data_IF_717497561103
#
_entry.id   IF_717497561103
#
_cell.length_a   1.000
_cell.length_b   1.000
_cell.length_c   1.000
_cell.angle_alpha   90.00
_cell.angle_beta   90.00
_cell.angle_gamma   90.00
#
_symmetry.space_group_name_H-M   'P 1'
#
loop_
_entity.id
_entity.type
_entity.pdbx_description
1 polymer ?
#
# COMPACT_ATOMS: atom_id res chain seq x y z
N UNK A 1 -12.77 16.58 7.50
CA UNK A 1 -12.48 15.29 7.91
C UNK A 1 -12.31 15.44 9.18
N UNK A 2 -13.33 14.58 9.76
CA UNK A 2 -13.54 14.34 11.54
C UNK A 2 -12.24 13.70 12.00
N UNK A 3 -11.64 13.95 13.00
CA UNK A 3 -10.97 13.36 13.61
C UNK A 3 -11.44 12.59 14.85
N UNK A 4 -11.60 11.18 14.69
CA UNK A 4 -12.20 10.18 15.71
C UNK A 4 -11.08 9.94 16.42
N UNK A 5 -11.62 9.60 17.70
CA UNK A 5 -11.15 9.41 18.96
C UNK A 5 -10.11 7.73 19.20
N UNK A 6 -9.08 8.05 19.71
CA UNK A 6 -8.37 6.52 20.03
C UNK A 6 -9.36 5.45 20.68
N UNK A 7 -9.96 4.44 19.88
CA UNK A 7 -10.65 3.48 20.37
C UNK A 7 -11.02 2.22 19.32
N UNK A 8 -10.96 1.87 18.23
CA UNK A 8 -10.80 0.94 17.82
C UNK A 8 -9.77 0.27 16.99
N UNK A 9 -8.79 0.53 17.04
CA UNK A 9 -7.10 -0.06 16.26
C UNK A 9 -7.57 -1.95 16.47
N UNK A 10 -8.38 -2.62 15.87
CA UNK A 10 -7.91 -3.68 15.60
C UNK A 10 -6.80 -3.96 15.21
N UNK A 11 -5.82 -4.62 15.77
CA UNK A 11 -4.41 -4.68 14.93
C UNK A 11 -4.79 -5.89 13.84
N UNK A 12 -4.49 -4.77 12.65
CA UNK A 12 -4.68 -5.80 11.50
C UNK A 12 -2.92 -6.24 11.47
N UNK A 13 -3.26 -7.49 10.67
CA UNK A 13 -1.74 -8.26 10.56
C UNK A 13 -0.79 -6.61 9.44
N UNK A 14 0.85 -6.85 10.54
CA UNK A 14 1.88 -5.67 9.77
C UNK A 14 2.67 -6.52 8.76
N UNK A 15 2.62 -5.68 7.46
CA UNK A 15 2.84 -6.69 6.67
C UNK A 15 4.80 -5.48 6.25
N UNK A 16 5.30 -6.10 5.42
CA UNK A 16 6.39 -5.05 4.61
C UNK A 16 6.31 -5.09 3.22
N UNK A 17 6.63 -4.17 2.45
CA UNK A 17 6.33 -3.30 1.44
C UNK A 17 6.30 -5.20 0.21
N UNK A 18 5.63 -5.62 -0.36
CA UNK A 18 6.10 -6.05 -1.50
C UNK A 18 6.77 -5.98 -2.65
N UNK A 19 7.45 -6.40 -3.15
CA UNK A 19 9.16 -6.42 -4.16
C UNK A 19 7.79 -5.79 -5.73
N UNK A 20 8.23 -5.09 -6.37
CA UNK A 20 7.88 -5.05 -7.39
C UNK A 20 7.80 -6.11 -8.53
N UNK A 21 6.13 -6.63 -8.57
CA UNK A 21 6.76 -7.86 -9.60
C UNK A 21 5.26 -7.93 -10.80
N UNK A 22 5.62 -8.19 -11.74
CA UNK A 22 4.88 -8.44 -12.64
C UNK A 22 4.89 -10.49 -13.11
N UNK A 23 3.73 -10.71 -13.75
CA UNK A 23 3.23 -11.51 -14.07
C UNK A 23 2.25 -11.93 -15.29
N UNK A 24 1.94 -12.58 -16.27
CA UNK A 24 1.34 -13.22 -17.23
C UNK A 24 1.26 -14.75 -17.57
N UNK A 25 -0.21 -14.93 -17.94
CA UNK A 25 -0.02 -16.54 -18.48
C UNK A 25 -0.91 -16.59 -19.83
N UNK A 26 -0.39 -17.94 -20.56
CA UNK A 26 -0.91 -17.49 -21.85
C UNK A 26 -2.13 -18.79 -21.51
N UNK A 27 -3.09 -18.29 -21.64
CA UNK A 27 -4.35 -18.97 -21.60
C UNK A 27 -4.53 -20.53 -22.94
N UNK A 28 -4.98 -21.70 -22.16
CA UNK A 28 -5.22 -22.22 -23.37
C UNK A 28 -4.10 -22.76 -24.35
N UNK A 29 -2.99 -23.09 -23.91
CA UNK A 29 -1.64 -23.17 -24.74
C UNK A 29 -2.08 -24.99 -24.86
N UNK A 30 -2.42 -25.50 -26.76
CA UNK A 30 -3.26 -26.63 -26.63
C UNK A 30 -1.85 -27.01 -27.46
N UNK A 31 -1.27 -28.29 -27.32
CA UNK A 31 -0.24 -29.10 -27.95
C UNK A 31 -0.55 -30.00 -28.55
N UNK A 32 -0.61 -29.76 -29.90
CA UNK A 32 -1.23 -30.72 -31.18
C UNK A 32 -0.09 -31.44 -31.85
N UNK A 33 -0.92 -32.63 -32.36
CA UNK A 33 0.55 -33.56 -32.99
C UNK A 33 0.63 -33.20 -34.18
N UNK A 34 -0.42 -32.02 -34.86
CA UNK A 34 -0.13 -31.72 -36.29
C UNK A 34 1.23 -30.32 -36.26
N UNK A 35 1.91 -31.07 -36.94
CA UNK A 35 3.22 -29.97 -37.76
C UNK A 35 2.73 -29.01 -38.17
N UNK A 36 1.55 -28.51 -38.40
CA UNK A 36 0.82 -27.56 -39.01
C UNK A 36 0.89 -26.33 -37.99
N UNK A 37 0.35 -26.86 -36.66
CA UNK A 37 -0.19 -26.19 -35.77
C UNK A 37 0.90 -25.33 -34.91
N UNK A 38 2.18 -25.31 -35.49
CA UNK A 38 3.43 -25.11 -35.25
C UNK A 38 4.17 -23.87 -36.30
N UNK A 39 5.10 -23.06 -35.57
CA UNK A 39 5.88 -21.99 -36.23
C UNK A 39 6.66 -22.80 -37.16
N UNK A 40 7.60 -23.13 -36.67
CA UNK A 40 8.56 -24.01 -37.93
C UNK A 40 8.96 -24.81 -36.97
N UNK A 41 9.88 -26.08 -37.26
CA UNK A 41 10.94 -26.92 -37.22
C UNK A 41 11.91 -26.61 -36.72
N UNK A 42 12.62 -27.25 -36.10
CA UNK A 42 14.45 -26.57 -35.50
C UNK A 42 14.75 -27.70 -36.27
N UNK A 43 15.64 -28.23 -37.05
CA UNK A 43 16.52 -29.02 -37.70
C UNK A 43 17.11 -29.42 -36.59
N UNK A 44 18.15 -28.28 -35.77
CA UNK A 44 19.48 -28.73 -34.80
C UNK A 44 18.80 -29.63 -34.02
N UNK A 45 17.40 -29.31 -33.01
CA UNK A 45 16.97 -29.52 -31.77
C UNK A 45 16.40 -30.71 -32.62
N UNK A 46 15.49 -30.92 -33.72
CA UNK A 46 14.58 -31.79 -34.25
C UNK A 46 13.25 -32.19 -33.74
N UNK A 47 12.60 -30.76 -33.48
CA UNK A 47 11.50 -30.56 -32.85
C UNK A 47 10.65 -29.32 -33.91
N UNK A 48 9.24 -29.59 -33.37
CA UNK A 48 8.60 -28.54 -33.66
C UNK A 48 8.44 -27.94 -32.64
N UNK A 49 8.75 -26.35 -33.37
CA UNK A 49 8.40 -25.28 -32.12
C UNK A 49 6.92 -24.33 -32.02
N UNK A 50 6.55 -23.79 -31.23
CA UNK A 50 5.44 -23.05 -31.12
C UNK A 50 5.92 -22.14 -30.04
N UNK A 51 5.80 -20.65 -30.94
CA UNK A 51 5.93 -19.39 -29.91
C UNK A 51 5.06 -19.07 -29.48
N UNK A 52 4.76 -18.82 -27.85
CA UNK A 52 3.93 -18.34 -26.99
C UNK A 52 4.40 -16.87 -26.70
N UNK A 53 2.72 -16.21 -26.53
CA UNK A 53 3.49 -14.48 -26.09
C UNK A 53 2.81 -14.24 -24.97
N UNK A 54 2.59 -13.91 -24.01
CA UNK A 54 1.95 -13.55 -22.47
C UNK A 54 2.36 -11.99 -22.44
N UNK A 55 1.38 -11.59 -21.55
CA UNK A 55 1.36 -10.02 -21.56
C UNK A 55 1.80 -9.72 -20.23
N UNK A 56 2.60 -9.26 -19.30
CA UNK A 56 2.96 -9.29 -18.22
C UNK A 56 2.25 -7.66 -17.63
N UNK A 57 1.24 -8.22 -16.46
CA UNK A 57 0.59 -7.49 -15.88
C UNK A 57 1.14 -7.03 -14.44
N UNK A 58 1.37 -5.83 -13.83
CA UNK A 58 1.59 -5.83 -12.91
C UNK A 58 1.03 -6.59 -11.79
N UNK A 59 1.28 -6.33 -11.01
CA UNK A 59 0.95 -7.68 -9.49
C UNK A 59 0.87 -6.54 -8.52
N UNK A 60 1.69 -5.83 -8.13
CA UNK A 60 1.77 -4.66 -6.88
C UNK A 60 1.74 -3.21 -7.69
N UNK A 61 1.01 -2.33 -6.84
CA UNK A 61 0.51 -0.84 -7.29
C UNK A 61 1.54 -0.23 -6.50
N UNK A 62 1.76 0.89 -6.80
CA UNK A 62 2.80 2.00 -6.47
C UNK A 62 2.06 3.23 -6.09
N UNK A 63 1.82 4.06 -4.87
CA UNK A 63 1.46 4.92 -4.07
C UNK A 63 2.50 5.75 -3.93
N UNK A 64 2.19 7.21 -4.29
CA UNK A 64 3.19 8.15 -3.90
C UNK A 64 2.01 8.82 -2.74
N UNK A 65 2.64 8.80 -1.47
CA UNK A 65 1.97 9.71 -0.50
C UNK A 65 2.58 10.88 0.08
N UNK A 66 1.84 12.01 0.10
CA UNK A 66 2.29 13.15 0.49
C UNK A 66 1.59 14.02 1.83
N UNK A 67 1.89 14.35 2.78
CA UNK A 67 1.21 14.73 3.86
C UNK A 67 2.26 16.28 4.41
N UNK A 68 0.98 16.92 3.83
CA UNK A 68 1.11 18.45 3.82
C UNK A 68 1.05 19.09 5.03
N UNK A 69 1.76 19.85 5.67
CA UNK A 69 1.79 20.31 7.15
C UNK A 69 2.29 21.79 6.99
N UNK A 70 0.76 22.61 6.75
CA UNK A 70 0.53 23.95 6.96
C UNK A 70 0.82 24.45 8.35
N UNK A 71 1.29 25.63 8.43
CA UNK A 71 1.64 26.53 9.88
C UNK A 71 2.42 25.63 10.81
N UNK A 72 3.27 24.94 10.39
CA UNK A 72 4.12 24.20 10.90
C UNK A 72 4.84 24.79 11.91
N UNK A 73 5.50 26.46 11.74
CA UNK A 73 6.53 26.99 12.21
C UNK A 73 7.59 25.98 12.98
N UNK A 74 8.08 25.22 12.54
CA UNK A 74 9.30 24.27 13.34
C UNK A 74 8.17 23.27 14.80
N UNK A 75 7.56 23.39 14.37
CA UNK A 75 6.72 22.60 15.60
C UNK A 75 6.51 21.01 15.47
N UNK A 76 6.47 20.40 14.51
CA UNK A 76 6.96 19.24 14.06
C UNK A 76 8.29 19.56 13.47
N UNK A 77 9.17 18.42 14.06
CA UNK A 77 10.62 18.14 13.39
C UNK A 77 11.10 17.19 12.45
N UNK A 78 10.01 16.04 12.25
CA UNK A 78 10.07 14.90 11.20
C UNK A 78 8.95 14.14 12.05
N UNK A 79 9.42 12.69 10.55
CA UNK A 79 8.19 11.76 10.97
C UNK A 79 9.24 10.41 11.20
N UNK A 80 8.61 9.83 12.36
CA UNK A 80 9.21 8.83 12.99
C UNK A 80 9.17 7.53 11.63
N UNK A 81 9.81 7.14 11.64
CA UNK A 81 9.62 5.65 10.58
C UNK A 81 8.89 4.71 10.43
N UNK A 82 7.55 4.81 11.11
CA UNK A 82 6.91 4.30 10.76
C UNK A 82 5.53 4.41 10.23
N UNK A 83 5.36 5.28 8.83
CA UNK A 83 4.43 5.69 8.11
C UNK A 83 3.59 4.62 7.61
N UNK A 84 2.08 4.16 8.35
CA UNK A 84 1.79 3.20 7.71
C UNK A 84 0.25 3.67 7.06
N UNK A 85 -0.64 3.16 6.14
CA UNK A 85 -1.63 2.60 5.27
C UNK A 85 -2.47 1.07 5.45
N UNK A 86 -3.41 1.39 6.26
CA UNK A 86 -4.00 0.47 6.38
C UNK A 86 -5.34 -0.39 5.30
N UNK A 87 -6.37 -1.47 5.42
CA UNK A 87 -6.94 -1.39 4.15
C UNK A 87 -6.43 -2.17 2.70
N UNK A 88 -5.08 -2.46 3.08
CA UNK A 88 -4.66 -2.87 1.14
C UNK A 88 -4.93 -4.62 1.97
N UNK A 89 -5.17 -5.26 0.70
CA UNK A 89 -4.79 -6.84 0.41
C UNK A 89 -3.44 -7.18 0.92
N UNK A 90 -3.75 -8.83 1.68
CA UNK A 90 -2.41 -9.22 1.98
C UNK A 90 -1.65 -10.01 1.14
N UNK A 91 -2.61 -10.15 -0.12
CA UNK A 91 -2.11 -10.88 -1.21
C UNK A 91 -2.80 -10.79 -2.04
N UNK A 92 -2.02 -11.23 -3.14
CA UNK A 92 -2.66 -11.52 -4.64
C UNK A 92 -2.22 -12.62 -5.35
N UNK A 93 -3.52 -13.28 -5.89
CA UNK A 93 -3.40 -14.25 -6.17
C UNK A 93 -2.53 -14.28 -7.95
N UNK A 94 -1.02 -14.97 -8.05
CA UNK A 94 -0.05 -14.32 -9.52
C UNK A 94 -0.32 -14.81 -10.21
N UNK A 95 -1.70 -15.90 -10.76
CA UNK A 95 -2.17 -16.18 -11.83
C UNK A 95 -3.13 -15.36 -12.91
N UNK A 96 -3.93 -14.91 -11.40
CA UNK A 96 -5.54 -14.16 -12.02
C UNK A 96 -5.07 -12.83 -11.23
N UNK A 97 -4.46 -12.03 -10.69
CA UNK A 97 -3.79 -10.83 -10.37
C UNK A 97 -5.32 -10.39 -9.31
N UNK A 98 -6.28 -11.12 -9.19
CA UNK A 98 -7.41 -11.35 -7.98
C UNK A 98 -6.62 -10.38 -6.77
N UNK A 99 -7.10 -10.10 -5.52
CA UNK A 99 -6.04 -9.71 -4.81
C UNK A 99 -7.49 -10.57 -3.31
N UNK A 100 -6.70 -10.92 -2.41
CA UNK A 100 -7.77 -11.82 -1.32
C UNK A 100 -8.69 -10.11 -0.67
N UNK A 101 -9.94 -11.07 0.36
CA UNK A 101 -10.02 -10.28 0.97
C UNK A 101 -9.86 -10.12 2.38
N UNK A 102 -8.47 -10.06 2.72
CA UNK A 102 -7.68 -10.06 3.82
C UNK A 102 -6.51 -8.50 4.25
N UNK A 103 -7.47 -7.65 4.51
CA UNK A 103 -6.88 -6.03 4.85
C UNK A 103 -5.48 -6.12 5.63
N UNK A 104 -4.40 -5.31 5.37
CA UNK A 104 -3.77 -5.40 6.20
C UNK A 104 -3.14 -4.04 6.28
N UNK A 105 -2.10 -3.50 7.39
CA UNK A 105 -1.69 -2.48 7.14
C UNK A 105 0.28 -2.56 7.14
N UNK A 106 -0.04 -1.84 5.43
CA UNK A 106 1.93 -1.83 5.00
C UNK A 106 2.21 -0.32 5.42
N UNK A 107 3.66 -0.82 5.73
CA UNK A 107 4.84 0.33 6.63
C UNK A 107 5.41 1.10 4.87
N UNK A 108 5.61 2.21 5.45
CA UNK A 108 6.17 3.10 4.19
C UNK A 108 7.57 3.81 5.39
N UNK A 109 8.46 4.37 4.82
CA UNK A 109 9.46 5.25 4.70
C UNK A 109 9.05 6.42 4.19
N UNK A 110 8.94 8.26 5.15
CA UNK A 110 8.56 9.05 4.38
C UNK A 110 10.57 10.18 4.67
N UNK A 111 10.24 10.91 3.88
CA UNK A 111 11.01 12.31 3.90
C UNK A 111 10.48 13.25 4.48
N UNK A 112 11.26 14.27 5.04
CA UNK A 112 10.54 15.56 5.26
C UNK A 112 11.45 16.50 4.80
N UNK A 113 10.34 17.15 3.34
CA UNK A 113 11.05 18.71 2.87
C UNK A 113 10.12 19.27 3.27
N UNK A 114 10.98 20.58 3.31
CA UNK A 114 10.63 22.22 4.24
C UNK A 114 10.35 23.17 3.38
N UNK A 115 9.84 23.75 3.64
CA UNK A 115 9.37 25.00 2.75
C UNK A 115 9.00 24.65 1.36
N UNK A 116 8.14 23.75 1.02
CA UNK A 116 7.71 23.74 -0.32
C UNK A 116 6.40 24.25 -0.57
N UNK A 117 6.11 24.98 -1.68
CA UNK A 117 5.42 26.03 -2.30
C UNK A 117 4.35 24.47 -2.74
N UNK A 118 3.14 24.58 -2.14
CA UNK A 118 2.07 23.65 -2.67
C UNK A 118 0.89 24.68 -2.71
N UNK A 119 0.43 24.37 -4.02
CA UNK A 119 -1.30 25.32 -3.66
C UNK A 119 -0.73 26.67 -3.46
N UNK A 120 0.43 27.07 -4.18
CA UNK A 120 0.78 28.68 -3.52
C UNK A 120 0.77 29.34 -2.46
N UNK A 121 1.19 28.33 -1.60
CA UNK A 121 1.05 27.93 -0.09
C UNK A 121 2.45 27.59 0.62
N UNK A 122 3.27 27.92 1.70
CA UNK A 122 4.24 27.50 1.75
C UNK A 122 4.21 26.44 2.84
N UNK A 123 4.48 24.89 3.25
CA UNK A 123 4.02 24.19 4.27
C UNK A 123 5.77 23.11 4.06
N UNK A 124 5.60 22.08 4.97
CA UNK A 124 6.41 21.55 5.08
C UNK A 124 5.91 19.87 4.24
N UNK A 125 6.53 19.29 3.80
CA UNK A 125 5.83 17.82 3.38
C UNK A 125 6.49 16.89 3.66
N UNK A 126 6.15 16.07 4.19
CA UNK A 126 6.63 14.40 4.43
C UNK A 126 6.09 13.28 3.40
N UNK A 127 6.71 13.02 2.55
CA UNK A 127 6.40 12.42 1.24
C UNK A 127 7.39 10.75 1.44
N UNK A 128 6.57 9.95 0.92
CA UNK A 128 6.90 8.34 0.70
C UNK A 128 6.09 7.84 -0.30
N UNK A 129 6.89 6.90 -0.48
CA UNK A 129 6.45 5.30 -1.94
C UNK A 129 5.57 4.18 -1.04
N UNK A 130 4.82 3.64 -1.17
CA UNK A 130 4.55 2.76 -0.71
C UNK A 130 3.71 1.67 -2.10
N UNK A 131 4.48 0.81 -2.01
CA UNK A 131 3.82 -0.59 -2.62
C UNK A 131 2.95 -1.45 -1.98
N UNK A 132 2.29 -2.05 -2.61
CA UNK A 132 1.04 -2.81 -2.11
C UNK A 132 0.66 -3.86 -3.27
N UNK A 133 -0.30 -5.11 -3.00
CA UNK A 133 -1.24 -5.79 -3.69
C UNK A 133 -2.79 -4.87 -4.49
N UNK A 134 -2.78 -3.90 -3.90
CA UNK A 134 -3.91 -3.25 -4.03
C UNK A 134 -5.18 -3.44 -3.08
N UNK A 135 -5.97 -2.86 -3.13
CA UNK A 135 -6.96 -2.71 -2.11
C UNK A 135 -7.63 -4.50 -2.34
N UNK A 136 -8.41 -4.66 -1.04
CA UNK A 136 -9.10 -6.01 -1.06
C UNK A 136 -9.93 -6.44 -1.89
N UNK A 137 -9.96 -7.47 -2.29
CA UNK A 137 -11.39 -7.93 -3.71
C UNK A 137 -11.22 -7.03 -4.63
N UNK A 138 -9.66 -7.04 -4.89
CA UNK A 138 -10.23 -6.10 -6.55
C UNK A 138 -9.99 -7.53 -7.38
N UNK A 139 -10.17 -6.82 -8.36
CA UNK A 139 -9.74 -7.93 -9.77
C UNK A 139 -8.85 -7.39 -10.34
N UNK A 140 -8.15 -8.22 -11.61
CA UNK A 140 -7.36 -8.24 -11.64
C UNK A 140 -6.72 -6.81 -12.43
N UNK A 141 -6.16 -6.39 -12.81
CA UNK A 141 -5.53 -4.91 -13.88
C UNK A 141 -5.49 -5.72 -15.48
N UNK A 142 -6.68 -5.65 -16.27
CA UNK A 142 -6.62 -6.00 -17.38
C UNK A 142 -6.15 -4.58 -18.20
N UNK A 143 -4.94 -4.76 -19.33
CA UNK A 143 -4.37 -3.86 -19.68
C UNK A 143 -5.20 -3.25 -21.08
N UNK A 144 -6.28 -3.74 -21.40
CA UNK A 144 -7.29 -3.13 -22.40
C UNK A 144 -8.56 -2.58 -21.74
N UNK A 145 -9.01 -2.41 -20.43
CA UNK A 145 -9.94 -2.00 -19.89
C UNK A 145 -9.26 -0.92 -18.95
N UNK A 146 -9.67 0.21 -18.97
CA UNK A 146 -10.11 0.88 -18.04
C UNK A 146 -11.17 0.55 -17.37
N UNK A 147 -10.60 -0.18 -16.35
CA UNK A 147 -11.79 -1.17 -15.40
C UNK A 147 -12.05 -0.14 -14.28
N UNK A 148 -12.84 0.29 -13.96
CA UNK A 148 -13.43 1.10 -12.37
C UNK A 148 -13.53 -0.74 -11.79
N UNK A 149 -13.14 0.57 -10.87
CA UNK A 149 -13.61 -1.08 -9.62
C UNK A 149 -14.46 -2.02 -9.76
N UNK A 150 -14.65 -2.92 -9.59
CA UNK A 150 -15.88 -3.70 -9.94
C UNK A 150 -15.94 -4.94 -9.07
N UNK A 151 -15.42 -4.96 -7.67
CA UNK A 151 -15.18 -5.58 -6.69
C UNK A 151 -16.50 -4.82 -5.58
N UNK A 152 -17.74 -6.25 -5.17
CA UNK A 152 -18.51 -5.51 -4.10
C UNK A 152 -17.34 -5.08 -2.97
N UNK A 153 -17.57 -3.69 -2.89
CA UNK A 153 -16.57 -3.14 -1.97
C UNK A 153 -16.63 -4.03 -0.27
N UNK A 154 -15.72 -4.66 0.04
CA UNK A 154 -15.50 -4.59 0.95
C UNK A 154 -15.61 -3.72 2.11
N UNK A 155 -16.03 -3.53 3.16
CA UNK A 155 -16.38 -2.67 4.36
C UNK A 155 -15.39 -2.23 4.75
N UNK A 156 -13.89 -1.86 3.82
CA UNK A 156 -12.54 -2.06 4.89
C UNK A 156 -12.35 -0.38 4.00
N UNK A 157 -12.07 0.44 5.25
CA UNK A 157 -11.81 1.77 5.33
C UNK A 157 -10.31 1.82 5.41
N UNK A 158 -9.62 2.50 4.06
CA UNK A 158 -8.12 2.62 4.34
C UNK A 158 -7.52 4.07 4.97
N UNK A 159 -7.01 3.60 6.16
CA UNK A 159 -6.66 4.86 6.83
C UNK A 159 -4.88 4.91 7.01
N UNK A 160 -4.54 6.10 6.71
CA UNK A 160 -3.27 6.60 7.28
C UNK A 160 -2.81 7.23 8.40
N UNK A 161 -2.13 6.34 8.86
CA UNK A 161 -1.03 6.63 10.12
C UNK A 161 0.30 7.60 9.94
N UNK A 162 0.08 8.81 10.65
CA UNK A 162 1.36 9.39 10.03
C UNK A 162 2.35 9.65 12.03
N UNK A 163 2.90 9.25 12.23
CA UNK A 163 3.65 9.29 13.85
C UNK A 163 4.53 10.51 13.43
N UNK A 164 4.17 11.54 14.12
CA UNK A 164 4.65 13.01 13.32
C UNK A 164 6.06 13.07 15.46
N UNK A 165 6.95 13.50 14.93
CA UNK A 165 8.12 13.94 16.28
C UNK A 165 7.90 15.72 16.03
N UNK A 166 7.76 15.83 17.44
CA UNK A 166 7.65 17.52 17.89
C UNK A 166 8.94 17.93 18.46
N UNK A 167 8.86 19.55 18.12
CA UNK A 167 9.91 20.07 18.67
C UNK A 167 10.31 19.43 19.79
N UNK A 168 9.85 19.39 20.60
CA UNK A 168 10.13 18.92 22.49
C UNK A 168 10.48 17.27 22.52
N UNK A 169 10.58 17.13 21.81
CA UNK A 169 11.22 15.28 21.01
C UNK A 169 9.85 14.13 21.93
N UNK A 170 8.41 14.66 21.61
CA UNK A 170 7.29 14.32 21.74
C UNK A 170 7.16 13.79 20.69
N UNK A 171 6.42 12.80 20.37
CA UNK A 171 5.82 11.87 19.65
C UNK A 171 3.98 11.91 19.31
N UNK A 172 4.06 11.79 18.22
CA UNK A 172 2.31 11.64 18.15
C UNK A 172 1.48 11.38 16.92
N UNK A 173 1.23 9.74 16.82
CA UNK A 173 0.66 9.51 15.20
C UNK A 173 -1.16 9.90 15.44
N UNK A 174 -0.79 10.58 14.03
CA UNK A 174 -2.63 11.20 13.66
C UNK A 174 -2.62 10.30 12.39
N UNK A 175 -3.80 9.55 12.71
CA UNK A 175 -4.70 9.13 11.74
C UNK A 175 -5.54 9.91 10.72
N UNK A 176 -5.84 9.62 9.55
CA UNK A 176 -6.86 10.04 8.76
C UNK A 176 -7.23 9.18 7.41
N UNK A 177 -8.45 9.03 7.19
CA UNK A 177 -8.98 7.87 6.63
C UNK A 177 -8.83 8.69 4.93
N UNK A 178 -8.39 8.25 4.20
CA UNK A 178 -7.60 8.66 2.79
C UNK A 178 -8.63 7.29 1.64
N UNK A 179 -10.05 6.67 1.66
CA UNK A 179 -10.63 5.63 1.11
C UNK A 179 -10.96 5.85 0.03
N UNK A 180 -11.66 6.99 -0.65
CA UNK A 180 -12.18 7.74 -1.28
C UNK A 180 -10.58 7.57 -2.66
N UNK A 181 -9.61 8.15 -1.97
CA UNK A 181 -8.61 8.58 -2.69
C UNK A 181 -8.15 7.05 -3.11
N UNK A 182 -7.74 6.38 -2.30
CA UNK A 182 -7.49 4.98 -2.62
C UNK A 182 -7.89 4.14 -3.87
N UNK A 183 -9.82 4.48 -3.21
CA UNK A 183 -10.70 3.61 -4.18
C UNK A 183 -10.39 4.41 -5.57
N UNK A 184 -10.46 5.79 -5.37
CA UNK A 184 -10.37 6.23 -6.63
C UNK A 184 -8.84 6.13 -7.75
N UNK A 185 -8.22 5.79 -7.21
CA UNK A 185 -6.57 5.60 -7.87
C UNK A 185 -6.36 3.76 -7.42
N UNK A 186 -6.83 3.06 -7.42
CA UNK A 186 -7.19 1.43 -7.16
C UNK A 186 -5.97 0.81 -7.64
N UNK A 187 -5.16 1.28 -9.10
CA UNK A 187 -4.28 0.72 -9.59
C UNK A 187 -2.65 1.80 -9.36
N UNK A 188 -2.62 2.70 -7.88
CA UNK A 188 -1.88 2.81 -7.73
C UNK A 188 -2.24 4.44 -8.63
N UNK A 189 -1.15 5.58 -7.34
CA UNK A 189 -1.60 6.81 -8.10
C UNK A 189 -1.09 8.13 -6.76
N UNK A 190 -1.65 8.97 -6.74
CA UNK A 190 -1.12 10.23 -5.33
C UNK A 190 -2.41 10.44 -4.33
N UNK A 191 -1.88 9.93 -3.15
CA UNK A 191 -2.59 10.20 -1.85
C UNK A 191 -2.06 11.40 -1.14
N UNK A 192 -2.92 12.21 -1.27
CA UNK A 192 -2.26 13.82 -0.70
C UNK A 192 -3.40 14.34 0.62
N UNK A 193 -2.48 14.22 1.70
CA UNK A 193 -3.30 14.86 3.17
C UNK A 193 -2.75 16.03 3.28
N UNK A 194 -3.55 16.74 3.84
CA UNK A 194 -3.76 18.41 4.25
C UNK A 194 -3.56 18.58 5.83
N UNK A 195 -3.02 18.57 6.45
CA UNK A 195 -2.84 18.67 7.79
C UNK A 195 -2.45 20.53 8.74
N UNK A 196 -3.33 21.17 9.39
CA UNK A 196 -3.11 22.47 9.70
C UNK A 196 -2.18 22.54 10.87
N UNK A 197 -1.07 22.21 11.22
CA UNK A 197 -0.49 22.29 12.42
C UNK A 197 -0.41 23.12 13.25
N UNK A 198 -1.06 24.42 13.10
CA UNK A 198 -1.87 25.55 14.37
C UNK A 198 -2.53 24.62 15.05
N UNK A 199 -3.71 23.48 14.52
CA UNK A 199 -4.50 23.28 15.47
C UNK A 199 -4.04 21.89 15.92
N UNK A 200 -2.75 20.96 15.62
CA UNK A 200 -2.48 20.23 16.95
C UNK A 200 -1.41 20.59 17.88
N UNK A 201 -2.34 20.55 19.20
CA UNK A 201 -1.80 20.71 20.54
C UNK A 201 0.23 20.22 20.61
N UNK A 202 1.00 20.61 21.09
CA UNK A 202 1.87 19.85 20.96
C UNK A 202 1.56 19.07 22.37
N UNK A 203 2.08 17.65 22.42
CA UNK A 203 2.00 17.34 23.54
C UNK A 203 3.09 17.41 24.35
N UNK A 204 2.28 17.77 26.47
CA UNK A 204 3.57 17.78 26.93
C UNK A 204 4.54 16.92 27.05
N UNK A 205 5.60 17.19 27.41
CA UNK A 205 6.72 16.32 27.95
C UNK A 205 6.50 16.21 28.72
N UNK A 206 6.04 14.48 29.09
CA UNK A 206 6.58 13.93 30.89
C UNK A 206 8.06 14.47 30.69
N UNK A 207 8.87 15.35 31.60
CA UNK A 207 9.58 15.23 32.02
C UNK A 207 9.98 13.44 33.10
N UNK A 208 10.57 12.72 32.26
CA UNK A 208 11.34 11.58 32.80
C UNK A 208 10.86 10.25 32.04
N UNK A 209 11.78 9.96 31.34
CA UNK A 209 11.61 8.65 30.55
C UNK A 209 10.64 7.23 30.65
N UNK A 210 9.29 7.35 29.82
CA UNK A 210 8.78 6.40 29.57
C UNK A 210 8.70 6.36 27.77
N UNK A 211 9.93 5.86 27.58
CA UNK A 211 9.59 5.06 26.20
C UNK A 211 8.01 4.40 26.30
N UNK A 212 6.90 4.50 25.38
CA UNK A 212 6.00 3.66 25.32
C UNK A 212 6.61 2.82 24.08
N UNK A 213 6.99 1.70 25.14
CA UNK A 213 7.01 0.08 24.18
C UNK A 213 5.46 -0.33 24.21
N UNK A 214 4.97 -0.18 22.96
CA UNK A 214 3.97 -1.14 22.90
C UNK A 214 4.06 -2.35 23.51
N UNK A 215 3.68 -2.71 24.05
CA UNK A 215 3.51 -3.69 25.10
C UNK A 215 2.06 -5.27 23.65
N UNK A 216 3.51 -5.80 23.60
CA UNK A 216 2.69 -6.60 22.26
C UNK A 216 2.03 -7.96 23.09
N UNK A 217 0.75 -7.54 23.94
CA UNK A 217 -0.05 -8.79 24.80
C UNK A 217 -0.41 -9.81 23.18
N UNK A 218 0.40 -11.06 24.22
CA UNK A 218 0.10 -12.31 23.64
C UNK A 218 -0.56 -12.36 22.17
N UNK A 219 0.14 -12.95 20.87
CA UNK A 219 0.20 -13.46 19.81
C UNK A 219 -0.50 -15.35 20.42
N UNK A 220 -2.25 -15.47 19.94
CA UNK A 220 -2.12 -16.73 19.90
C UNK A 220 -1.69 -16.65 18.56
N UNK A 221 -0.60 -18.48 18.60
CA UNK A 221 -0.04 -18.91 17.46
C UNK A 221 -1.09 -19.60 17.03
N UNK A 222 -1.21 -19.56 15.67
CA UNK A 222 -2.40 -20.11 14.99
C UNK A 222 -1.97 -21.16 14.13
N UNK A 223 -1.37 -22.91 14.43
CA UNK A 223 -1.33 -23.69 13.74
C UNK A 223 -1.76 -23.78 12.23
N UNK A 224 -1.24 -23.81 10.83
CA UNK A 224 -1.84 -24.02 9.81
C UNK A 224 -1.52 -25.62 9.52
N UNK A 225 -2.23 -26.48 10.07
CA UNK A 225 -2.30 -27.80 9.33
C UNK A 225 -2.01 -27.78 7.91
N UNK A 226 -0.97 -28.00 6.88
CA UNK A 226 -1.07 -28.19 5.63
C UNK A 226 -1.48 -29.39 5.44
N UNK A 227 -2.59 -30.19 5.31
CA UNK A 227 -2.71 -31.77 4.82
C UNK A 227 -2.17 -31.00 3.06
N UNK A 228 -1.54 -32.09 2.42
CA UNK A 228 -0.97 -32.38 1.61
C UNK A 228 -1.62 -33.51 0.96
#
# INVERSE_FOLDING_TARGET
GMLRAEGDLKVTALYNQPEIFYAGYPRNVEISDNPADYDYFDEEAQVWVKRISATLCPRVYIYLVQVVLYNNDGRITGTTGETAISGFASGTNVNTGHTNNKPCQVYFDTAMRRNVSVEGRMADVAAGRLTTFGLCDMESYVVSSKSEYKGGRPEVNNYLYVPLQFRNGTQKTITVEVTDQCQSQCHGGVITVFIDCGTIPIPEGSGGGNVFVPTVEDYEEVDYDIEM
#
